data_IF_699272999095
#
_entry.id   IF_699272999095
#
_cell.length_a   1.000
_cell.length_b   1.000
_cell.length_c   1.000
_cell.angle_alpha   90.00
_cell.angle_beta   90.00
_cell.angle_gamma   90.00
#
_symmetry.space_group_name_H-M   'P 1'
#
loop_
_entity.id
_entity.type
_entity.pdbx_description
1 polymer ?
#
# COMPACT_ATOMS: atom_id res chain seq x y z
N UNK A 1 -26.37 -22.10 12.95
CA UNK A 1 -25.04 -22.20 13.70
C UNK A 1 -23.82 -21.64 12.97
N UNK A 2 -23.79 -20.61 13.38
CA UNK A 2 -22.03 -19.57 12.92
C UNK A 2 -21.88 -18.46 13.92
N UNK A 3 -22.60 -17.68 13.83
CA UNK A 3 -22.70 -16.67 14.58
C UNK A 3 -21.71 -16.48 16.56
N UNK A 4 -22.80 -18.26 17.02
CA UNK A 4 -21.60 -18.16 18.16
C UNK A 4 -20.19 -18.37 17.95
N UNK A 5 -20.01 -18.99 17.29
CA UNK A 5 -18.60 -19.24 17.32
C UNK A 5 -17.45 -18.09 16.66
N UNK A 6 -17.87 -17.20 15.88
CA UNK A 6 -16.93 -16.09 16.01
C UNK A 6 -16.99 -15.22 17.10
N UNK A 7 -18.13 -15.22 18.17
CA UNK A 7 -17.67 -14.01 19.43
C UNK A 7 -16.79 -14.97 20.47
N UNK A 8 -17.13 -16.07 20.42
CA UNK A 8 -16.35 -17.17 20.93
C UNK A 8 -14.26 -16.72 20.94
N UNK A 9 -14.40 -17.15 19.41
CA UNK A 9 -12.70 -16.90 18.99
C UNK A 9 -12.44 -15.45 19.43
N UNK A 10 -13.13 -14.25 18.79
CA UNK A 10 -12.98 -13.53 19.49
C UNK A 10 -12.66 -12.69 21.01
N UNK A 11 -13.60 -13.60 21.90
CA UNK A 11 -13.32 -13.54 23.34
C UNK A 11 -11.58 -14.41 23.60
N UNK A 12 -11.58 -15.50 22.68
CA UNK A 12 -10.36 -15.80 23.06
C UNK A 12 -9.20 -15.15 22.38
N UNK A 13 -9.22 -14.16 21.95
CA UNK A 13 -8.16 -13.51 20.72
C UNK A 13 -7.73 -11.86 21.56
N UNK A 14 -8.57 -11.89 23.01
CA UNK A 14 -8.24 -10.76 23.78
C UNK A 14 -7.14 -11.27 24.72
N UNK A 15 -6.54 -12.63 24.42
CA UNK A 15 -5.33 -12.95 24.89
C UNK A 15 -4.36 -12.50 24.24
N UNK A 16 -3.52 -11.13 24.82
CA UNK A 16 -2.82 -10.28 24.24
C UNK A 16 -1.36 -10.28 23.65
N UNK A 17 -1.07 -11.91 23.82
CA UNK A 17 0.21 -12.40 23.26
C UNK A 17 -0.13 -13.13 22.49
N UNK A 18 -1.36 -13.78 21.62
CA UNK A 18 -1.30 -14.12 20.42
C UNK A 18 -1.98 -13.69 19.39
N UNK A 19 -2.60 -11.90 19.59
CA UNK A 19 -3.07 -11.09 18.94
C UNK A 19 -1.94 -10.82 17.53
N UNK A 20 -0.37 -10.13 18.14
CA UNK A 20 0.77 -9.95 17.24
C UNK A 20 1.13 -10.99 16.25
N UNK A 21 0.75 -12.13 16.91
CA UNK A 21 1.62 -13.89 15.55
C UNK A 21 0.30 -13.84 14.76
N UNK A 22 -1.16 -13.65 15.00
CA UNK A 22 -2.30 -13.66 13.98
C UNK A 22 -1.75 -12.17 13.04
N UNK A 23 -1.63 -11.26 13.74
CA UNK A 23 -1.93 -10.26 12.36
C UNK A 23 -0.42 -10.29 11.82
N UNK A 24 0.74 -10.55 12.29
CA UNK A 24 1.91 -11.06 11.29
C UNK A 24 1.57 -12.03 10.49
N UNK A 25 0.45 -13.55 10.61
CA UNK A 25 -0.14 -14.43 9.39
C UNK A 25 -0.68 -13.55 8.28
N UNK A 26 -1.85 -13.03 8.98
CA UNK A 26 -2.63 -11.71 7.92
C UNK A 26 -1.97 -10.75 7.09
N UNK A 27 -1.17 -9.72 7.96
CA UNK A 27 -0.10 -9.45 7.25
C UNK A 27 0.71 -10.17 6.02
N UNK A 28 1.24 -10.91 5.94
CA UNK A 28 2.19 -11.91 5.53
C UNK A 28 0.97 -12.26 4.26
N UNK A 29 -0.20 -13.50 4.82
CA UNK A 29 -0.83 -13.46 3.67
C UNK A 29 -1.52 -12.30 2.66
N UNK A 30 -1.95 -11.01 3.00
CA UNK A 30 -2.29 -10.33 2.27
C UNK A 30 -1.35 -9.66 1.61
N UNK A 31 0.27 -10.00 2.00
CA UNK A 31 1.22 -8.91 1.34
C UNK A 31 1.35 -9.79 0.36
N UNK A 32 1.23 -11.46 -0.07
CA UNK A 32 0.93 -12.12 -1.05
C UNK A 32 -0.16 -11.77 -1.50
N UNK A 33 -1.45 -11.76 -1.66
CA UNK A 33 -2.11 -11.76 -2.40
C UNK A 33 -2.53 -10.12 -3.07
N UNK A 34 -1.41 -9.65 -2.59
CA UNK A 34 -1.49 -7.63 -3.16
C UNK A 34 -0.25 -8.27 -4.28
N UNK A 35 0.66 -8.99 -4.16
CA UNK A 35 2.03 -9.17 -5.10
C UNK A 35 1.24 -9.78 -6.28
N UNK A 36 0.51 -11.13 -5.88
CA UNK A 36 -0.06 -11.85 -6.92
C UNK A 36 -1.48 -10.51 -7.43
N UNK A 37 -2.12 -10.12 -6.94
CA UNK A 37 -3.08 -9.05 -7.68
C UNK A 37 -2.16 -7.72 -8.44
N UNK A 38 -0.97 -8.12 -8.12
CA UNK A 38 -0.28 -6.28 -9.04
C UNK A 38 0.47 -7.04 -10.15
N UNK A 39 0.65 -8.11 -10.32
CA UNK A 39 1.05 -9.34 -11.70
C UNK A 39 0.26 -8.86 -12.69
N UNK A 40 -1.66 -9.50 -12.11
CA UNK A 40 -2.23 -9.55 -13.12
C UNK A 40 -2.68 -8.30 -13.34
N UNK A 41 -2.65 -7.05 -12.51
CA UNK A 41 -3.42 -5.82 -12.95
C UNK A 41 -2.49 -5.37 -14.01
N UNK A 42 -1.64 -5.89 -14.68
CA UNK A 42 -1.12 -5.43 -16.08
C UNK A 42 -2.20 -5.89 -17.08
N UNK A 43 -2.19 -7.09 -16.93
CA UNK A 43 -3.24 -7.88 -18.21
C UNK A 43 -4.22 -7.84 -18.11
N UNK A 44 -4.87 -7.79 -17.17
CA UNK A 44 -6.48 -8.00 -16.57
C UNK A 44 -7.48 -7.53 -16.74
N UNK A 45 -8.68 -7.77 -16.43
CA UNK A 45 -10.03 -6.88 -16.60
C UNK A 45 -10.27 -6.05 -15.64
N UNK A 46 -11.61 -5.45 -16.03
CA UNK A 46 -11.94 -4.53 -15.35
C UNK A 46 -12.74 -4.89 -13.57
N UNK A 47 -12.57 -6.10 -13.46
CA UNK A 47 -13.03 -7.08 -12.14
C UNK A 47 -11.93 -7.13 -11.59
N UNK A 48 -11.01 -7.45 -11.41
CA UNK A 48 -9.93 -7.81 -10.76
C UNK A 48 -9.10 -6.54 -10.87
N UNK A 49 -9.08 -5.63 -11.31
CA UNK A 49 -8.70 -4.30 -11.31
C UNK A 49 -9.40 -3.25 -10.03
N UNK A 50 -10.64 -3.35 -9.90
CA UNK A 50 -11.49 -2.95 -9.37
C UNK A 50 -11.43 -3.81 -7.91
N UNK A 51 -11.44 -4.93 -7.90
CA UNK A 51 -10.79 -5.88 -6.53
C UNK A 51 -9.52 -5.64 -5.72
N UNK A 52 -8.54 -5.29 -6.31
CA UNK A 52 -7.11 -4.67 -6.10
C UNK A 52 -7.50 -3.44 -5.62
N UNK A 53 -8.13 -2.46 -6.40
CA UNK A 53 -8.12 -0.97 -5.62
C UNK A 53 -8.71 -0.97 -4.47
N UNK A 54 -9.83 -2.07 -4.22
CA UNK A 54 -10.71 -2.40 -3.11
C UNK A 54 -9.72 -2.79 -1.52
N UNK A 55 -8.74 -3.45 -2.06
CA UNK A 55 -8.06 -4.43 -1.34
C UNK A 55 -7.10 -3.06 -0.94
N UNK A 56 -6.43 -2.03 -1.06
CA UNK A 56 -5.56 -1.00 -1.38
C UNK A 56 -6.18 -0.11 -0.35
N UNK A 57 -7.56 0.41 -0.74
CA UNK A 57 -7.92 1.59 -0.20
C UNK A 57 -8.46 0.68 1.44
N UNK A 58 -8.72 -0.51 1.55
CA UNK A 58 -9.09 -0.81 2.77
C UNK A 58 -8.10 -1.32 3.58
N UNK A 59 -7.40 -1.57 3.01
CA UNK A 59 -5.72 -1.91 3.69
C UNK A 59 -4.97 -0.64 4.31
N UNK A 60 -5.05 0.28 3.17
CA UNK A 60 -4.37 1.77 3.88
C UNK A 60 -6.01 2.52 4.81
N UNK A 61 -6.45 2.35 4.60
CA UNK A 61 -7.38 2.47 5.78
C UNK A 61 -7.22 2.54 7.25
N UNK A 62 -7.36 0.89 7.24
CA UNK A 62 -6.81 -0.32 8.01
C UNK A 62 -6.04 0.12 8.56
N UNK A 63 -4.10 0.64 7.92
CA UNK A 63 -3.27 0.69 8.40
C UNK A 63 -3.64 2.16 9.60
N UNK A 64 -4.15 3.87 8.81
CA UNK A 64 -4.17 4.53 9.15
C UNK A 64 -4.85 4.66 10.31
N UNK A 65 -5.91 3.57 10.13
CA UNK A 65 -6.94 3.19 11.55
C UNK A 65 -5.77 3.15 12.68
N UNK A 66 -5.12 2.54 12.67
CA UNK A 66 -3.94 1.72 14.03
C UNK A 66 -3.29 2.79 14.40
N UNK A 67 -3.17 2.68 15.74
CA UNK A 67 -2.73 3.53 17.06
C UNK A 67 -1.19 2.92 17.50
N UNK A 68 -1.02 1.90 17.56
CA UNK A 68 0.19 0.64 17.89
C UNK A 68 1.03 0.70 17.11
N UNK A 69 2.03 1.43 17.82
CA UNK A 69 3.00 1.43 16.64
C UNK A 69 3.71 -0.11 16.35
N UNK A 70 3.38 -0.70 16.88
CA UNK A 70 4.51 -2.90 16.93
C UNK A 70 3.24 -3.02 15.94
N UNK A 71 1.97 -2.63 15.48
CA UNK A 71 1.17 -3.36 14.44
C UNK A 71 1.87 -2.01 13.45
N UNK A 72 1.74 -0.90 13.42
CA UNK A 72 2.63 -0.21 12.41
C UNK A 72 3.78 -0.84 11.49
N UNK A 73 3.89 -1.28 12.59
CA UNK A 73 6.14 -1.76 11.92
C UNK A 73 5.53 -2.88 11.36
N UNK A 74 4.62 -3.87 11.93
CA UNK A 74 4.43 -4.95 10.95
C UNK A 74 3.95 -4.70 9.41
N UNK A 75 3.34 -3.95 9.21
CA UNK A 75 2.91 -3.39 7.85
C UNK A 75 3.77 -2.99 7.09
N UNK A 76 4.74 -2.52 7.39
CA UNK A 76 5.91 -1.69 6.52
C UNK A 76 6.59 -2.89 5.40
N UNK A 77 6.70 -4.15 5.88
CA UNK A 77 6.71 -4.82 4.57
C UNK A 77 5.79 -5.00 3.31
N UNK A 78 4.07 -5.13 4.27
CA UNK A 78 2.89 -4.81 3.23
C UNK A 78 3.05 -3.68 2.54
N UNK A 79 3.25 -2.21 2.78
CA UNK A 79 2.93 -1.46 2.12
C UNK A 79 4.88 -0.85 1.53
N UNK A 80 5.70 -1.16 1.65
CA UNK A 80 7.13 -1.30 0.87
C UNK A 80 6.63 -1.77 -0.04
N UNK A 81 6.39 -3.40 -0.55
CA UNK A 81 5.73 -4.17 -1.65
C UNK A 81 5.02 -3.29 -2.23
N UNK A 82 3.68 -2.78 -1.72
CA UNK A 82 2.44 -2.48 -2.71
C UNK A 82 2.94 -1.27 -3.38
N UNK A 83 4.01 0.04 -2.25
CA UNK A 83 4.20 1.33 -3.19
C UNK A 83 5.93 0.85 -3.88
N UNK A 84 6.23 0.00 -3.57
CA UNK A 84 7.44 -0.51 -5.13
C UNK A 84 6.60 -1.02 -6.52
N UNK A 85 5.26 -1.62 -5.89
CA UNK A 85 4.32 -1.69 -7.23
C UNK A 85 3.78 -0.85 -7.97
N UNK A 86 2.98 0.35 -7.07
CA UNK A 86 2.69 1.51 -7.28
C UNK A 86 3.81 1.90 -8.32
N UNK A 87 4.99 1.94 -8.10
CA UNK A 87 5.85 2.80 -8.42
C UNK A 87 6.49 2.12 -9.87
N UNK A 88 6.85 0.86 -10.30
CA UNK A 88 6.93 0.05 -11.03
C UNK A 88 5.18 0.12 -12.11
N UNK A 89 4.41 -0.06 -11.86
CA UNK A 89 3.52 -0.18 -12.81
C UNK A 89 3.02 0.37 -14.18
N UNK A 90 2.80 0.62 -15.37
CA UNK A 90 3.17 1.06 -16.19
C UNK A 90 2.10 2.51 -15.74
N UNK A 91 2.61 3.43 -16.94
CA UNK A 91 1.84 4.91 -16.71
C UNK A 91 0.53 4.74 -16.77
N UNK A 92 -0.27 3.98 -17.43
CA UNK A 92 -1.87 3.72 -18.05
C UNK A 92 -2.33 3.49 -16.91
N UNK A 93 -1.71 2.28 -16.03
CA UNK A 93 -2.36 1.49 -14.68
C UNK A 93 -1.82 2.57 -14.06
N UNK A 94 -1.04 3.04 -14.12
CA UNK A 94 -0.74 4.01 -12.58
C UNK A 94 -1.85 5.67 -12.44
N UNK A 95 -2.04 6.03 -13.78
CA UNK A 95 -3.06 6.86 -13.52
C UNK A 95 -4.76 6.64 -13.49
N UNK A 96 -4.26 5.66 -13.49
CA UNK A 96 -5.89 4.94 -12.98
C UNK A 96 -5.71 4.61 -11.52
N UNK A 97 -5.04 4.17 -11.17
CA UNK A 97 -4.62 4.08 -9.75
C UNK A 97 -5.01 5.12 -8.51
N UNK A 98 -3.60 5.70 -8.97
CA UNK A 98 -3.60 6.90 -8.26
C UNK A 98 -4.31 8.16 -7.75
N UNK A 99 -5.10 8.19 -8.16
CA UNK A 99 -6.34 9.38 -8.03
C UNK A 99 -7.20 8.64 -6.65
N UNK A 100 -7.19 7.78 -7.28
CA UNK A 100 -8.29 6.57 -6.12
C UNK A 100 -7.02 6.47 -4.47
N UNK A 101 -5.79 6.78 -4.13
CA UNK A 101 -5.25 6.43 -3.55
C UNK A 101 -4.46 7.56 -3.01
N UNK A 102 -4.53 8.58 -4.05
CA UNK A 102 -3.71 9.97 -3.55
C UNK A 102 -3.52 10.56 -2.31
N UNK A 103 -5.12 10.39 -1.47
CA UNK A 103 -5.22 11.13 -0.28
C UNK A 103 -4.52 10.27 0.79
N UNK A 104 -5.02 8.62 0.74
CA UNK A 104 -4.73 7.59 1.63
C UNK A 104 -2.89 7.90 1.35
N UNK A 105 -2.25 7.96 0.35
CA UNK A 105 -0.57 7.90 0.32
C UNK A 105 0.01 8.96 1.04
N UNK A 106 -0.57 10.64 0.74
CA UNK A 106 -0.64 11.52 1.36
C UNK A 106 -0.66 11.46 3.06
N UNK A 107 -1.74 10.71 3.54
CA UNK A 107 -2.25 10.67 5.18
C UNK A 107 -0.89 9.65 5.48
N UNK A 108 -0.59 8.50 4.53
CA UNK A 108 0.47 7.83 5.03
C UNK A 108 1.62 8.35 5.09
N UNK A 109 2.30 8.91 3.94
CA UNK A 109 3.38 9.59 3.83
C UNK A 109 3.68 11.01 5.80
N UNK A 110 2.67 11.31 5.95
CA UNK A 110 2.11 12.36 7.15
C UNK A 110 2.73 11.82 8.36
N UNK A 111 2.35 10.44 8.20
CA UNK A 111 2.30 9.66 9.66
C UNK A 111 3.85 9.16 9.81
N UNK A 112 4.09 8.48 11.23
CA UNK A 112 5.03 8.08 11.70
C UNK A 112 5.30 6.72 11.26
N UNK A 113 6.18 6.61 9.71
CA UNK A 113 6.62 5.78 9.06
C UNK A 113 8.40 5.44 9.27
N UNK A 114 8.85 4.35 8.82
CA UNK A 114 10.50 3.93 7.86
C UNK A 114 10.56 4.78 7.11
N UNK A 115 12.08 5.74 7.02
CA UNK A 115 13.15 6.54 6.17
C UNK A 115 12.82 5.43 4.86
N UNK A 116 12.69 3.79 4.61
CA UNK A 116 12.72 3.03 3.92
C UNK A 116 11.28 3.57 2.84
N UNK A 117 10.32 3.61 3.41
CA UNK A 117 8.87 3.71 3.35
C UNK A 117 8.62 5.33 2.76
N UNK A 118 9.29 6.08 3.37
CA UNK A 118 9.20 7.53 3.16
C UNK A 118 9.94 7.33 1.64
N UNK A 119 11.10 6.81 1.00
CA UNK A 119 11.77 7.22 -0.23
C UNK A 119 11.09 6.67 -1.26
N UNK A 120 10.34 5.51 -1.30
CA UNK A 120 9.59 4.44 -2.08
C UNK A 120 8.16 5.76 -2.14
N UNK A 121 7.70 5.94 -1.05
CA UNK A 121 6.34 6.97 -1.43
C UNK A 121 6.78 8.30 -2.06
N UNK A 122 7.79 9.15 -1.81
CA UNK A 122 8.23 9.97 -2.40
C UNK A 122 8.76 9.73 -3.91
N UNK A 123 9.02 8.76 -4.37
CA UNK A 123 9.20 8.62 -5.59
C UNK A 123 8.05 8.30 -6.38
N UNK A 124 7.06 7.29 -5.65
CA UNK A 124 5.30 7.30 -6.05
C UNK A 124 5.31 9.15 -6.38
N UNK A 125 4.74 9.96 -5.30
CA UNK A 125 4.61 11.22 -5.60
C UNK A 125 5.37 12.03 -6.42
N UNK A 126 6.40 12.06 -6.49
CA UNK A 126 7.40 12.73 -7.77
C UNK A 126 6.73 12.30 -9.31
N UNK A 127 6.15 10.92 -9.32
CA UNK A 127 5.87 10.11 -10.45
C UNK A 127 4.54 10.65 -10.94
N UNK A 128 3.35 10.65 -9.90
CA UNK A 128 2.34 11.50 -10.08
C UNK A 128 2.51 13.07 -10.49
N UNK A 129 3.38 13.59 -10.30
CA UNK A 129 4.17 15.27 -10.93
C UNK A 129 4.16 15.02 -12.32
N UNK A 130 4.59 13.77 -12.78
CA UNK A 130 5.04 13.47 -14.23
C UNK A 130 3.97 12.91 -15.17
N UNK A 131 3.25 11.76 -14.90
CA UNK A 131 2.40 11.41 -14.99
C UNK A 131 0.82 12.35 -15.02
N UNK A 132 0.70 13.13 -14.33
CA UNK A 132 -0.74 14.07 -14.40
C UNK A 132 -0.14 15.70 -15.10
N UNK A 133 0.97 15.92 -15.47
CA UNK A 133 1.65 16.90 -16.04
C UNK A 133 1.74 18.60 -15.42
N UNK A 134 1.72 17.89 -13.66
CA UNK A 134 1.95 19.07 -12.63
C UNK A 134 2.87 19.44 -12.76
N UNK A 135 4.19 18.68 -13.11
CA UNK A 135 5.85 19.34 -13.20
C UNK A 135 6.14 19.06 -15.02
N UNK A 136 6.54 20.14 -15.59
CA UNK A 136 7.34 19.98 -16.47
C UNK A 136 8.56 18.74 -16.25
N UNK A 137 8.26 17.96 -17.30
CA UNK A 137 9.69 16.94 -17.59
C UNK A 137 10.70 17.85 -17.43
N UNK A 138 11.65 17.50 -16.97
CA UNK A 138 12.88 18.26 -16.93
C UNK A 138 13.53 17.62 -18.39
N UNK A 139 14.35 18.33 -19.00
CA UNK A 139 15.31 17.50 -20.00
C UNK A 139 16.53 16.62 -19.79
N UNK A 140 16.24 15.21 -19.71
CA UNK A 140 17.20 14.41 -18.69
C UNK A 140 18.91 14.81 -19.43
N UNK A 141 19.05 15.91 -20.53
CA UNK A 141 20.08 16.15 -21.13
C UNK A 141 20.79 17.35 -19.74
N UNK A 142 19.98 18.18 -18.98
CA UNK A 142 20.27 18.89 -18.09
C UNK A 142 21.56 18.34 -16.20
N UNK A 143 21.30 16.65 -16.59
CA UNK A 143 21.70 16.38 -15.09
C UNK A 143 23.14 15.20 -15.56
N UNK A 144 24.05 15.73 -16.33
CA UNK A 144 25.43 15.36 -16.58
C UNK A 144 26.35 16.75 -16.39
N UNK A 145 25.73 18.12 -15.98
CA UNK A 145 26.60 18.82 -15.90
C UNK A 145 26.37 19.48 -14.11
N UNK A 146 26.75 18.33 -12.95
CA UNK A 146 27.39 19.00 -11.94
C UNK A 146 27.62 17.33 -10.92
N UNK A 147 28.60 17.36 -10.95
CA UNK A 147 30.05 16.64 -10.19
C UNK A 147 29.49 14.69 -10.15
#
# INVERSE_FOLDING_TARGET
MSHRSAKELMSRMEDKTMLPVLTKYETSSLTCCLEILFEFYVDESSDLNSKLLDILRESFSYYLSMTSKLQKDEWNSLLLVTFNHLYTVNDEKFIQLMPELYNHTCDILSSHISNELKVIICKVMKRVGLCFDIVKKVPTMMMIMDR
#
